data_IF_879217236380
#
_entry.id   IF_879217236380
#
_cell.length_a   1.000
_cell.length_b   1.000
_cell.length_c   1.000
_cell.angle_alpha   90.00
_cell.angle_beta   90.00
_cell.angle_gamma   90.00
#
_symmetry.space_group_name_H-M   'P 1'
#
loop_
_entity.id
_entity.type
_entity.pdbx_description
1 polymer ?
#
# COMPACT_ATOMS: atom_id res chain seq x y z
N UNK A 1 9.84 -15.29 4.56
CA UNK A 1 9.42 -14.64 3.97
C UNK A 1 7.60 -13.46 4.72
N UNK A 2 7.83 -12.40 4.29
CA UNK A 2 6.79 -11.63 5.00
C UNK A 2 5.42 -11.40 4.73
N UNK A 3 4.44 -12.43 5.42
CA UNK A 3 3.42 -13.14 5.10
C UNK A 3 2.40 -11.82 4.44
N UNK A 4 2.24 -11.77 3.30
CA UNK A 4 1.44 -10.90 2.44
C UNK A 4 0.31 -10.43 3.01
N UNK A 5 -0.51 -11.39 3.36
CA UNK A 5 -1.41 -11.43 4.40
C UNK A 5 -1.21 -10.00 5.82
N UNK A 6 -0.44 -10.39 6.51
CA UNK A 6 -0.15 -9.46 7.35
C UNK A 6 0.02 -8.16 6.91
N UNK A 7 0.15 -7.91 6.07
CA UNK A 7 0.59 -6.63 5.93
C UNK A 7 -0.65 -5.60 5.22
N UNK A 8 -1.54 -6.35 4.67
CA UNK A 8 -3.12 -6.46 4.29
C UNK A 8 -3.82 -5.64 5.43
N UNK A 9 -3.86 -6.71 6.34
CA UNK A 9 -4.29 -6.81 7.72
C UNK A 9 -3.72 -5.74 8.46
N UNK A 10 -2.39 -5.00 8.57
CA UNK A 10 -2.03 -3.84 9.12
C UNK A 10 -2.72 -2.92 8.52
N UNK A 11 -2.63 -2.44 7.17
CA UNK A 11 -3.40 -1.64 6.27
C UNK A 11 -4.91 -1.21 6.84
N UNK A 12 -5.92 -2.18 6.99
CA UNK A 12 -6.96 -2.43 7.52
C UNK A 12 -6.92 -2.13 8.99
N UNK A 13 -5.89 -2.55 9.88
CA UNK A 13 -6.46 -1.78 11.28
C UNK A 13 -5.75 -0.26 11.36
N UNK A 14 -4.42 -0.18 10.32
CA UNK A 14 -4.69 1.16 10.64
C UNK A 14 -5.42 2.52 10.17
N UNK A 15 -6.29 1.92 9.24
CA UNK A 15 -7.15 2.68 8.72
C UNK A 15 -8.70 2.55 9.61
N UNK A 16 -8.92 1.46 10.48
CA UNK A 16 -9.85 1.67 11.59
C UNK A 16 -9.15 2.49 12.52
N UNK A 17 -7.83 2.26 13.11
CA UNK A 17 -7.73 3.08 13.95
C UNK A 17 -7.43 4.45 13.90
N UNK A 18 -7.74 5.24 12.32
CA UNK A 18 -7.58 6.04 11.85
C UNK A 18 -8.80 6.81 11.88
N UNK A 19 -9.88 5.97 11.89
CA UNK A 19 -11.44 6.30 12.12
C UNK A 19 -11.97 6.44 13.60
N UNK A 20 -10.80 5.93 14.42
CA UNK A 20 -11.25 5.89 15.65
C UNK A 20 -10.25 6.79 16.28
N UNK A 21 -11.28 8.02 16.08
CA UNK A 21 -9.79 9.81 16.87
C UNK A 21 -10.11 9.64 18.34
N UNK A 22 -11.46 9.16 18.99
CA UNK A 22 -11.53 9.18 20.07
C UNK A 22 -10.35 8.12 21.20
N UNK A 23 -9.66 7.46 20.73
CA UNK A 23 -8.46 6.99 21.35
C UNK A 23 -7.18 7.68 21.52
N UNK A 24 -7.08 8.15 20.47
CA UNK A 24 -5.84 8.84 20.51
C UNK A 24 -5.88 10.46 21.05
N UNK A 25 -7.16 10.69 21.05
CA UNK A 25 -7.61 12.09 21.65
C UNK A 25 -7.08 11.74 23.39
N UNK A 26 -7.25 10.68 23.89
CA UNK A 26 -6.86 10.15 25.25
C UNK A 26 -5.98 10.12 25.73
N UNK A 27 -5.02 10.19 24.90
CA UNK A 27 -3.51 9.93 25.17
C UNK A 27 -2.34 11.36 25.12
N UNK A 28 -3.34 12.07 24.71
CA UNK A 28 -2.72 13.57 24.69
C UNK A 28 -2.00 13.49 23.39
N UNK A 29 -1.58 12.80 22.32
CA UNK A 29 -0.93 12.72 21.34
C UNK A 29 -1.68 13.51 20.07
N UNK A 30 -0.67 14.37 19.26
CA UNK A 30 -1.18 15.12 18.49
C UNK A 30 -1.49 14.39 17.12
N UNK A 31 -3.04 13.80 16.67
CA UNK A 31 -2.74 13.28 15.39
C UNK A 31 -3.46 14.12 14.28
N UNK A 32 -4.40 13.52 12.82
CA UNK A 32 -4.77 14.31 12.14
C UNK A 32 -5.06 13.25 11.26
N UNK A 33 -5.77 13.94 9.73
CA UNK A 33 -6.06 12.75 8.78
C UNK A 33 -4.58 11.82 8.44
N UNK A 34 -4.62 10.40 7.96
CA UNK A 34 -3.90 9.80 7.53
C UNK A 34 -4.41 9.49 5.73
N UNK A 35 -3.87 10.09 5.16
CA UNK A 35 -3.69 9.76 3.57
C UNK A 35 -3.19 8.09 3.20
N UNK A 36 -4.33 7.05 3.08
CA UNK A 36 -3.80 5.90 2.37
C UNK A 36 -3.86 5.41 0.95
N UNK A 37 -2.77 5.03 0.91
CA UNK A 37 -2.55 4.99 -0.99
C UNK A 37 -1.66 3.54 -1.19
N UNK A 38 -1.26 3.10 -2.09
CA UNK A 38 -0.84 1.72 -2.44
C UNK A 38 0.41 1.78 -3.50
N UNK A 39 1.50 1.35 -3.22
CA UNK A 39 2.26 0.83 -4.46
C UNK A 39 2.33 -0.62 -5.17
N UNK A 40 1.91 -0.03 -6.54
CA UNK A 40 1.94 -1.06 -7.78
C UNK A 40 3.37 -1.16 -8.27
N UNK A 41 3.17 -2.76 -8.26
CA UNK A 41 4.74 -3.38 -8.24
C UNK A 41 4.20 -4.72 -9.63
N UNK A 42 2.86 -4.84 -9.32
CA UNK A 42 2.03 -6.11 -10.40
C UNK A 42 1.59 -5.19 -12.24
N UNK A 43 2.35 -5.70 -12.94
CA UNK A 43 1.86 -4.98 -13.92
C UNK A 43 0.29 -5.32 -14.64
N UNK A 44 -0.33 -6.43 -14.05
CA UNK A 44 -2.00 -6.10 -14.63
C UNK A 44 -2.32 -4.92 -13.69
N UNK A 45 -2.12 -4.79 -12.34
CA UNK A 45 -2.82 -4.00 -11.83
C UNK A 45 -2.99 -2.41 -12.12
N UNK A 46 -1.82 -2.00 -13.02
CA UNK A 46 -1.97 -0.68 -13.85
C UNK A 46 -2.99 -1.07 -14.98
N UNK A 47 -3.72 -1.72 -15.56
CA UNK A 47 -4.58 -1.55 -16.34
C UNK A 47 -5.92 -1.63 -15.63
N UNK A 48 -6.24 -1.93 -14.61
CA UNK A 48 -7.30 -2.00 -13.57
C UNK A 48 -7.64 -0.92 -13.01
N UNK A 49 -6.38 0.02 -12.67
CA UNK A 49 -6.65 1.34 -12.11
C UNK A 49 -7.95 2.66 -11.59
N UNK A 50 -8.30 2.05 -13.35
CA UNK A 50 -9.27 3.47 -13.67
C UNK A 50 -10.86 2.67 -12.85
N UNK A 51 -10.81 1.26 -13.09
CA UNK A 51 -12.38 0.66 -12.05
C UNK A 51 -12.16 0.02 -10.46
N UNK A 52 -10.97 -0.01 -10.13
CA UNK A 52 -10.29 -0.96 -8.95
C UNK A 52 -10.09 -0.25 -7.96
N UNK A 53 -9.89 0.77 -7.79
CA UNK A 53 -8.99 1.94 -6.66
C UNK A 53 -10.16 3.15 -6.47
N UNK A 54 -10.98 3.12 -6.48
CA UNK A 54 -12.07 4.34 -6.07
C UNK A 54 -11.65 5.08 -4.77
N UNK A 55 -11.37 4.48 -3.70
CA UNK A 55 -11.07 4.74 -2.42
C UNK A 55 -9.03 4.88 -1.81
N UNK A 56 -8.82 5.20 -2.49
CA UNK A 56 -7.15 5.75 -2.19
C UNK A 56 -6.94 6.67 -3.47
N UNK A 57 -6.22 7.54 -2.11
CA UNK A 57 -6.30 8.72 -2.24
C UNK A 57 -3.99 9.26 -3.30
N UNK A 58 -3.99 8.23 -3.22
CA UNK A 58 -2.71 8.25 -3.92
C UNK A 58 -2.17 7.25 -4.60
N UNK A 59 -1.50 7.14 -5.47
CA UNK A 59 -1.16 5.61 -6.04
C UNK A 59 0.63 5.68 -6.34
N UNK A 60 1.54 4.79 -5.94
CA UNK A 60 2.80 5.08 -6.14
C UNK A 60 2.97 3.78 -6.76
N UNK A 61 3.96 4.13 -7.65
CA UNK A 61 4.66 3.00 -8.71
C UNK A 61 6.24 2.66 -8.37
N UNK A 62 6.11 1.16 -7.90
CA UNK A 62 7.86 0.68 -7.64
C UNK A 62 8.01 0.56 -9.13
N UNK A 63 8.84 1.23 -9.92
CA UNK A 63 9.39 1.00 -11.17
C UNK A 63 10.25 -0.14 -11.40
N UNK A 64 11.11 -0.47 -10.10
CA UNK A 64 11.84 -1.33 -10.23
C UNK A 64 11.79 -2.72 -10.52
N UNK A 65 10.39 -2.60 -9.43
CA UNK A 65 9.48 -4.31 -9.75
C UNK A 65 8.80 -4.45 -10.77
N UNK A 66 8.06 -3.77 -11.09
CA UNK A 66 7.24 -3.28 -12.39
C UNK A 66 8.04 -3.60 -13.37
N UNK A 67 9.27 -3.15 -13.88
CA UNK A 67 10.08 -3.43 -14.88
C UNK A 67 10.14 -4.58 -15.17
N UNK A 68 11.35 -5.53 -13.67
CA UNK A 68 11.52 -6.80 -13.58
C UNK A 68 10.70 -7.37 -13.93
N UNK A 69 9.38 -7.03 -13.31
CA UNK A 69 7.83 -8.16 -13.18
C UNK A 69 7.69 -8.20 -15.08
N UNK A 70 7.84 -7.10 -15.77
CA UNK A 70 6.83 -6.75 -16.47
C UNK A 70 7.71 -7.65 -17.95
N UNK A 71 9.25 -7.14 -17.77
CA UNK A 71 10.13 -7.88 -18.53
C UNK A 71 10.42 -9.41 -18.49
N UNK A 72 9.84 -10.22 -17.61
CA UNK A 72 9.88 -11.52 -16.77
C UNK A 72 11.47 -11.47 -16.72
N UNK A 73 12.23 -10.20 -16.36
CA UNK A 73 13.58 -10.12 -16.38
C UNK A 73 14.10 -10.12 -14.93
N UNK A 74 14.15 -11.56 -14.27
CA UNK A 74 14.97 -11.77 -12.51
C UNK A 74 16.67 -11.01 -12.72
N UNK A 75 16.46 -9.75 -11.60
CA UNK A 75 17.44 -9.86 -11.50
C UNK A 75 18.26 -10.55 -10.02
N UNK A 76 18.13 -11.44 -9.74
CA UNK A 76 18.57 -12.32 -8.23
C UNK A 76 19.73 -12.94 -8.74
N UNK A 77 20.62 -13.01 -9.82
CA UNK A 77 22.04 -13.57 -10.35
C UNK A 77 23.11 -12.40 -10.67
N UNK A 78 23.12 -11.50 -9.34
CA UNK A 78 24.30 -10.48 -9.15
C UNK A 78 24.48 -10.39 -7.46
N UNK A 79 24.47 -11.57 -6.73
CA UNK A 79 25.09 -11.25 -5.59
C UNK A 79 26.06 -12.71 -5.24
#
# INVERSE_FOLDING_TARGET
>A
MRNRTDSAQRLLQLQQNSQHEQGLDDVGTPHGPVVLGVTLEIPVALLMTGANFPDLEFISLDTNDLLQRAMAADQATLR
#
